data_IF_267687317346
#
_entry.id   IF_267687317346
#
_cell.length_a   1.000
_cell.length_b   1.000
_cell.length_c   1.000
_cell.angle_alpha   90.00
_cell.angle_beta   90.00
_cell.angle_gamma   90.00
#
_symmetry.space_group_name_H-M   'P 1'
#
loop_
_entity.id
_entity.type
_entity.pdbx_description
1 polymer ?
#
# COMPACT_ATOMS: atom_id res chain seq x y z
N UNK A 1 32.25 -10.21 -25.84
CA UNK A 1 31.48 -10.19 -26.56
C UNK A 1 30.11 -9.45 -26.45
N UNK A 2 30.83 -8.74 -27.30
CA UNK A 2 29.65 -7.40 -27.76
C UNK A 2 28.10 -8.16 -28.34
N UNK A 3 26.81 -7.78 -27.75
CA UNK A 3 26.16 -7.82 -28.34
C UNK A 3 25.39 -6.19 -28.80
N UNK A 4 25.52 -6.82 -29.96
CA UNK A 4 24.96 -6.16 -31.40
C UNK A 4 23.50 -5.67 -31.43
N UNK A 5 22.55 -4.70 -30.97
CA UNK A 5 21.32 -4.02 -31.02
C UNK A 5 20.89 -4.41 -32.42
N UNK A 6 19.94 -4.55 -33.10
CA UNK A 6 18.95 -4.37 -34.18
C UNK A 6 18.26 -3.02 -34.35
N UNK A 7 19.18 -2.55 -35.30
CA UNK A 7 18.55 -1.16 -35.73
C UNK A 7 17.22 -1.45 -36.26
N UNK A 8 15.94 -0.60 -36.01
CA UNK A 8 14.39 -0.69 -36.42
C UNK A 8 13.59 0.09 -35.77
N UNK A 9 13.23 1.42 -36.25
CA UNK A 9 12.12 2.15 -35.93
C UNK A 9 12.38 2.94 -34.84
N UNK A 10 11.94 4.32 -35.40
CA UNK A 10 11.83 5.20 -33.99
C UNK A 10 10.77 5.84 -33.43
N UNK A 11 9.39 5.40 -33.38
CA UNK A 11 8.44 5.90 -33.14
C UNK A 11 7.45 4.92 -31.73
N UNK A 12 8.45 3.78 -31.42
CA UNK A 12 7.91 3.12 -30.24
C UNK A 12 8.79 2.69 -29.28
N UNK A 13 10.05 3.26 -29.37
CA UNK A 13 10.90 2.88 -28.64
C UNK A 13 10.75 3.76 -27.35
N UNK A 14 9.89 4.56 -26.89
CA UNK A 14 9.77 5.40 -25.13
C UNK A 14 9.16 4.03 -24.40
N UNK A 15 8.62 3.18 -25.24
CA UNK A 15 7.47 2.26 -24.26
C UNK A 15 8.28 0.85 -24.09
N UNK A 16 9.21 0.92 -24.89
CA UNK A 16 9.87 -0.58 -25.01
C UNK A 16 11.14 -0.22 -24.01
N UNK A 17 11.43 1.23 -24.27
CA UNK A 17 12.56 1.38 -23.05
C UNK A 17 12.13 1.60 -21.55
N UNK A 18 10.89 1.90 -21.48
CA UNK A 18 10.48 2.15 -20.15
C UNK A 18 9.94 0.64 -19.28
N UNK A 19 9.55 -0.36 -20.22
CA UNK A 19 9.44 -1.75 -19.92
C UNK A 19 10.45 -2.33 -19.91
N UNK A 20 11.72 -1.99 -20.31
CA UNK A 20 13.21 -2.36 -20.23
C UNK A 20 13.58 -2.22 -19.33
N UNK A 21 13.63 -1.01 -18.73
CA UNK A 21 14.15 -0.62 -17.22
C UNK A 21 13.41 -0.65 -16.09
N UNK A 22 12.18 -0.72 -16.39
CA UNK A 22 11.24 -1.64 -15.22
C UNK A 22 11.11 -2.95 -14.77
N UNK A 23 11.93 -3.26 -16.24
CA UNK A 23 11.94 -5.60 -15.56
C UNK A 23 13.65 -5.24 -15.49
N UNK A 24 14.55 -4.33 -15.49
CA UNK A 24 16.06 -4.00 -14.97
C UNK A 24 15.73 -3.67 -13.42
N UNK A 25 15.39 -2.46 -12.85
CA UNK A 25 15.01 -2.21 -11.60
C UNK A 25 14.71 -3.98 -11.13
N UNK A 26 13.14 -4.33 -11.41
CA UNK A 26 12.82 -5.65 -10.64
C UNK A 26 13.86 -6.75 -10.42
N UNK A 27 14.65 -6.84 -11.24
CA UNK A 27 15.87 -7.89 -11.56
C UNK A 27 17.27 -7.36 -10.27
N UNK A 28 17.13 -5.88 -10.13
CA UNK A 28 18.41 -5.88 -9.45
C UNK A 28 18.13 -5.82 -7.79
N UNK A 29 16.52 -6.34 -7.00
CA UNK A 29 15.50 -5.85 -6.06
C UNK A 29 16.47 -7.32 -5.00
N UNK A 30 17.60 -7.87 -4.79
CA UNK A 30 17.69 -8.55 -3.93
C UNK A 30 16.94 -8.77 -2.82
N UNK A 31 17.47 -9.78 -1.91
CA UNK A 31 16.67 -10.37 -0.51
C UNK A 31 17.52 -9.77 0.54
N UNK A 32 18.95 -8.85 0.51
CA UNK A 32 19.37 -8.39 1.07
C UNK A 32 19.03 -6.63 1.28
N UNK A 33 18.91 -6.25 0.22
CA UNK A 33 18.67 -5.05 -0.53
C UNK A 33 16.76 -4.36 0.37
N UNK A 34 16.21 -5.37 -0.05
CA UNK A 34 14.96 -5.22 0.54
C UNK A 34 15.12 -5.36 2.13
N UNK A 35 15.43 -6.18 2.43
CA UNK A 35 15.38 -6.14 4.17
C UNK A 35 16.14 -4.90 4.97
N UNK A 36 17.05 -4.95 4.26
CA UNK A 36 17.57 -3.22 4.38
C UNK A 36 16.76 -2.36 4.66
N UNK A 37 16.25 -2.06 3.11
CA UNK A 37 15.07 -0.96 2.79
C UNK A 37 14.02 -1.16 4.31
N UNK A 38 13.44 -2.29 4.24
CA UNK A 38 12.04 -2.46 5.50
C UNK A 38 12.94 -1.98 6.63
N UNK A 39 13.86 -2.47 6.60
CA UNK A 39 14.77 -2.12 8.25
C UNK A 39 14.62 -0.60 8.79
N UNK A 40 15.30 0.18 7.43
CA UNK A 40 15.22 1.31 7.22
C UNK A 40 13.72 2.61 7.72
N UNK A 41 12.89 1.74 6.50
CA UNK A 41 11.24 2.12 7.37
C UNK A 41 11.07 1.83 8.64
N UNK A 42 11.21 0.66 9.27
CA UNK A 42 11.07 0.42 11.01
C UNK A 42 12.02 0.90 11.82
N UNK A 43 12.76 1.83 11.66
CA UNK A 43 14.07 2.23 12.04
C UNK A 43 13.11 4.19 12.17
N UNK A 44 12.94 4.61 10.88
CA UNK A 44 12.27 5.86 10.69
C UNK A 44 11.09 5.48 11.72
N UNK A 45 10.45 4.68 11.27
CA UNK A 45 8.77 4.86 12.04
C UNK A 45 9.21 4.94 13.68
N UNK A 46 9.85 4.02 14.12
CA UNK A 46 9.90 3.87 15.79
C UNK A 46 10.78 5.48 15.87
N UNK A 47 11.66 5.90 15.17
CA UNK A 47 12.13 7.24 15.74
C UNK A 47 11.28 8.10 15.63
N UNK A 48 10.10 8.07 15.01
CA UNK A 48 8.93 8.91 14.53
C UNK A 48 8.36 9.00 15.65
N UNK A 49 7.93 8.21 16.70
CA UNK A 49 7.31 7.47 17.39
C UNK A 49 7.91 7.68 18.91
N UNK A 50 9.03 7.32 18.92
CA UNK A 50 9.61 7.64 19.72
C UNK A 50 9.96 9.05 20.32
N UNK A 51 10.34 9.86 19.19
CA UNK A 51 10.63 11.40 19.27
C UNK A 51 9.36 12.24 19.45
N UNK A 52 8.34 11.99 19.15
CA UNK A 52 7.22 12.45 19.76
C UNK A 52 6.00 11.75 21.00
N UNK A 53 7.24 10.77 21.78
CA UNK A 53 6.66 10.08 22.69
C UNK A 53 4.83 9.98 22.42
N UNK A 54 5.08 9.31 21.60
CA UNK A 54 3.15 9.18 20.97
C UNK A 54 2.88 8.67 20.15
N UNK A 55 2.21 7.57 19.56
CA UNK A 55 1.74 6.60 18.53
C UNK A 55 1.98 5.32 18.42
N UNK A 56 2.02 4.83 17.67
CA UNK A 56 1.51 3.25 17.51
C UNK A 56 2.94 2.65 16.49
N UNK A 57 3.84 2.09 17.08
CA UNK A 57 4.55 1.59 16.71
C UNK A 57 5.01 0.27 16.50
N UNK A 58 3.72 -1.00 16.84
CA UNK A 58 4.04 -1.96 16.32
C UNK A 58 3.49 -2.50 14.89
N UNK A 59 2.48 -1.90 14.57
CA UNK A 59 1.70 -2.38 13.07
C UNK A 59 2.66 -1.37 12.02
N UNK A 60 3.39 -0.45 12.41
CA UNK A 60 3.81 0.49 11.69
C UNK A 60 5.20 0.02 11.40
N UNK A 61 5.57 -1.04 12.22
CA UNK A 61 7.57 -1.52 11.84
C UNK A 61 6.71 -3.16 11.42
N UNK A 62 5.55 -3.65 11.65
CA UNK A 62 5.56 -4.96 11.04
C UNK A 62 5.10 -4.76 9.61
N UNK A 63 4.30 -3.56 8.92
CA UNK A 63 4.04 -3.94 8.12
C UNK A 63 4.86 -3.49 6.64
N UNK A 64 6.36 -3.33 7.14
CA UNK A 64 7.92 -2.51 6.75
C UNK A 64 8.25 -2.69 5.18
N UNK A 65 7.66 -4.57 5.57
CA UNK A 65 8.29 -5.32 4.42
C UNK A 65 7.49 -5.15 3.57
N UNK A 66 6.01 -5.50 3.55
CA UNK A 66 4.69 -4.88 2.45
C UNK A 66 5.03 -3.94 1.93
N UNK A 67 4.72 -2.52 2.56
CA UNK A 67 5.22 -1.54 2.15
C UNK A 67 6.10 -1.19 0.75
N UNK A 68 7.05 -1.68 1.50
CA UNK A 68 8.58 -1.55 0.71
C UNK A 68 8.85 -2.56 -0.76
N UNK A 69 7.85 -3.61 -0.43
CA UNK A 69 7.62 -4.42 -1.87
C UNK A 69 6.78 -4.10 -2.73
N UNK A 70 5.48 -3.23 -1.68
CA UNK A 70 4.68 -2.29 -3.11
C UNK A 70 5.14 -1.60 -3.29
N UNK A 71 5.45 -0.54 -3.03
CA UNK A 71 6.13 0.93 -3.24
C UNK A 71 7.07 1.01 -4.21
N UNK A 72 8.23 -0.22 -3.91
CA UNK A 72 9.66 -0.48 -5.33
C UNK A 72 8.82 -1.56 -5.88
N UNK A 73 8.31 -2.05 -6.31
CA UNK A 73 8.19 -3.21 -7.51
C UNK A 73 6.55 -3.78 -8.00
N UNK A 74 6.17 -3.04 -7.46
CA UNK A 74 4.16 -2.94 -7.94
C UNK A 74 3.50 -2.30 -8.21
N UNK A 75 3.55 -0.99 -7.16
CA UNK A 75 2.53 0.42 -7.40
C UNK A 75 3.09 0.75 -8.37
N UNK A 76 2.59 1.06 -9.47
CA UNK A 76 2.66 1.92 -10.97
C UNK A 76 2.39 3.36 -10.56
N UNK A 77 3.48 3.86 -10.65
CA UNK A 77 2.92 6.09 -10.06
C UNK A 77 4.09 6.31 -11.00
N UNK A 78 4.00 7.76 -11.44
CA UNK A 78 5.00 8.54 -11.43
C UNK A 78 5.90 9.78 -10.22
N UNK A 79 6.67 9.79 -9.78
CA UNK A 79 7.24 10.47 -8.40
C UNK A 79 6.71 11.55 -9.22
N UNK A 80 7.46 12.05 -10.24
CA UNK A 80 7.62 13.31 -11.16
C UNK A 80 5.84 14.09 -11.49
N UNK A 81 4.78 13.14 -11.43
CA UNK A 81 3.73 13.61 -12.00
C UNK A 81 2.79 12.50 -10.88
N UNK A 82 2.78 12.98 -9.60
CA UNK A 82 1.95 12.06 -8.43
C UNK A 82 0.42 12.55 -8.80
N UNK A 83 0.14 13.21 -9.83
CA UNK A 83 -1.32 13.24 -10.08
C UNK A 83 -1.49 12.35 -11.12
N UNK A 84 -0.64 12.04 -12.24
CA UNK A 84 -1.76 10.71 -13.38
C UNK A 84 -2.34 10.33 -12.87
N UNK A 85 -3.53 10.32 -13.54
CA UNK A 85 -4.54 9.67 -13.47
C UNK A 85 -4.54 7.97 -13.73
N UNK A 86 -3.70 7.77 -14.39
CA UNK A 86 -3.34 6.33 -14.71
C UNK A 86 -2.40 5.57 -13.69
N UNK A 87 -2.23 6.19 -12.50
CA UNK A 87 -1.62 5.50 -11.70
C UNK A 87 -2.40 4.67 -10.56
N UNK A 88 -1.43 3.78 -10.11
CA UNK A 88 -2.46 2.73 -9.36
C UNK A 88 -2.36 3.77 -7.66
N UNK A 89 -3.48 3.42 -6.64
CA UNK A 89 -3.70 3.74 -5.98
C UNK A 89 -3.91 2.89 -4.19
N UNK A 90 -2.81 3.19 -3.72
CA UNK A 90 -2.75 2.95 -2.41
C UNK A 90 -3.67 3.54 -1.29
N UNK A 91 -4.28 2.76 -0.23
CA UNK A 91 -5.42 3.61 0.42
C UNK A 91 -4.91 2.48 1.66
N UNK A 92 -4.47 3.56 3.23
CA UNK A 92 -3.92 3.42 4.41
C UNK A 92 -5.44 3.42 5.09
N UNK A 93 -5.45 1.82 5.51
CA UNK A 93 -7.26 2.14 6.40
C UNK A 93 -6.51 2.14 8.32
N UNK A 94 -5.60 1.50 8.40
CA UNK A 94 -5.14 1.66 10.34
C UNK A 94 -4.44 3.14 9.87
N UNK A 95 -4.93 4.44 10.10
CA UNK A 95 -4.71 5.86 9.82
C UNK A 95 -3.56 5.71 11.18
N UNK A 96 -3.50 5.23 12.18
CA UNK A 96 -2.45 5.01 13.44
C UNK A 96 -0.96 4.77 12.97
N UNK A 97 -1.33 3.86 11.76
CA UNK A 97 0.11 3.17 11.13
C UNK A 97 1.11 4.27 9.77
N UNK A 98 0.55 5.09 10.18
CA UNK A 98 1.43 6.43 9.49
C UNK A 98 2.68 6.53 9.51
N UNK A 99 3.50 5.84 10.26
CA UNK A 99 5.13 6.15 10.22
C UNK A 99 5.40 5.43 9.53
N UNK A 100 5.01 4.32 9.23
CA UNK A 100 5.09 3.14 7.83
C UNK A 100 5.14 3.72 6.10
N UNK A 101 3.75 4.54 6.26
CA UNK A 101 3.93 5.32 4.77
C UNK A 101 4.16 6.50 4.78
N UNK A 102 4.71 7.27 5.85
CA UNK A 102 5.63 8.44 5.95
C UNK A 102 7.48 8.18 5.62
N UNK A 103 7.57 7.19 6.40
CA UNK A 103 8.38 6.58 5.97
C UNK A 103 9.12 6.41 4.49
N UNK A 104 8.05 5.49 3.93
CA UNK A 104 8.44 4.63 2.88
C UNK A 104 8.17 6.33 1.51
N UNK A 105 7.64 7.01 1.84
CA UNK A 105 7.35 8.02 0.82
C UNK A 105 8.56 9.08 1.56
N UNK A 106 9.18 9.22 2.43
CA UNK A 106 10.55 9.74 2.88
C UNK A 106 11.64 9.40 2.08
N UNK A 107 11.73 7.78 1.90
CA UNK A 107 12.74 6.89 1.14
C UNK A 107 12.44 7.41 -0.34
N UNK A 108 11.35 7.98 -0.96
CA UNK A 108 11.06 8.17 -2.55
C UNK A 108 11.00 9.85 -2.16
N UNK A 109 11.67 10.51 -1.39
CA UNK A 109 11.85 12.10 -1.34
C UNK A 109 10.61 12.59 -1.26
N UNK A 110 9.46 12.22 -0.51
CA UNK A 110 8.01 13.16 -0.11
C UNK A 110 8.14 13.90 1.10
N UNK A 111 9.20 13.04 1.81
CA UNK A 111 8.77 13.70 3.28
C UNK A 111 10.67 14.12 3.17
N UNK A 112 11.10 14.99 4.13
CA UNK A 112 12.20 15.28 4.39
C UNK A 112 12.19 14.79 5.84
N UNK A 113 13.60 14.11 6.26
CA UNK A 113 14.04 13.95 7.71
C UNK A 113 13.65 15.23 8.94
N UNK A 114 13.60 16.23 8.59
CA UNK A 114 12.95 17.13 9.30
C UNK A 114 11.38 17.45 9.84
N UNK A 115 10.64 17.20 8.39
CA UNK A 115 8.94 16.93 8.40
C UNK A 115 8.76 15.46 9.50
N UNK A 116 9.88 14.28 9.28
CA UNK A 116 9.84 13.34 10.07
C UNK A 116 9.78 13.57 11.63
N UNK A 117 10.80 14.40 11.73
CA UNK A 117 10.95 14.59 13.05
C UNK A 117 9.66 15.82 13.97
N UNK A 118 9.00 16.16 13.06
CA UNK A 118 7.47 16.81 13.19
C UNK A 118 6.47 15.91 13.59
N UNK A 119 6.40 14.60 13.63
CA UNK A 119 5.54 13.93 13.63
C UNK A 119 4.45 14.19 14.61
N UNK A 120 3.27 14.37 14.87
CA UNK A 120 2.25 14.59 15.62
C UNK A 120 2.09 15.83 16.43
N UNK A 121 3.19 16.72 15.75
CA UNK A 121 3.29 18.19 16.71
C UNK A 121 2.48 19.08 15.22
N UNK A 122 1.91 20.20 16.36
CA UNK A 122 1.08 20.81 15.59
C UNK A 122 1.11 21.56 14.58
N UNK A 123 0.91 21.30 13.51
CA UNK A 123 0.40 21.92 12.20
C UNK A 123 1.56 21.48 11.43
N UNK A 124 1.83 19.83 11.61
CA UNK A 124 3.15 19.14 11.07
C UNK A 124 2.35 18.42 9.62
N UNK A 125 3.42 18.53 8.34
CA UNK A 125 2.97 17.87 7.31
C UNK A 125 2.93 16.67 7.95
N UNK A 126 3.19 15.62 9.04
CA UNK A 126 3.12 14.15 9.36
C UNK A 126 1.90 14.33 10.81
N UNK A 127 1.20 14.80 10.66
CA UNK A 127 -0.23 14.05 11.62
C UNK A 127 -0.46 12.34 12.08
N UNK A 128 -0.77 12.38 13.13
CA UNK A 128 -0.35 11.19 13.29
C UNK A 128 -1.61 10.15 12.63
N UNK A 129 -2.67 10.65 12.14
CA UNK A 129 -3.11 10.13 11.14
C UNK A 129 -3.09 10.87 9.78
N UNK A 130 -3.13 10.12 8.95
CA UNK A 130 -2.48 10.96 7.12
C UNK A 130 -3.92 11.86 7.12
N UNK A 131 -3.64 12.89 6.39
CA UNK A 131 -4.60 13.88 5.36
C UNK A 131 -3.98 13.52 4.63
N UNK A 132 -5.00 13.66 3.35
CA UNK A 132 -5.20 13.50 1.67
C UNK A 132 -4.09 14.76 1.46
N UNK A 133 -3.12 13.85 0.97
CA UNK A 133 -2.34 14.52 0.02
C UNK A 133 -1.36 14.05 -1.29
N UNK A 134 -2.29 13.98 -2.49
CA UNK A 134 -1.49 13.34 -3.86
C UNK A 134 -0.65 13.88 -4.09
N UNK A 135 -0.24 15.18 -3.73
CA UNK A 135 0.79 15.64 -4.37
C UNK A 135 2.33 14.81 -3.47
N UNK A 136 2.12 14.18 -2.50
CA UNK A 136 3.17 13.61 -1.23
C UNK A 136 2.88 11.86 -2.08
N UNK A 137 1.74 11.59 -2.63
CA UNK A 137 1.36 10.25 -2.40
C UNK A 137 0.30 9.27 -1.46
N UNK A 138 -0.55 10.35 -0.65
CA UNK A 138 -1.24 9.66 0.41
C UNK A 138 -2.76 10.16 -0.26
N UNK A 139 -3.11 8.76 -0.53
CA UNK A 139 -4.81 9.35 -1.28
C UNK A 139 -5.66 9.27 -0.72
N UNK A 140 -5.78 9.11 1.03
CA UNK A 140 -6.91 8.95 1.68
C UNK A 140 -6.48 9.86 3.37
N UNK A 141 -7.56 10.74 3.47
CA UNK A 141 -7.26 10.91 5.19
C UNK A 141 -7.82 9.50 5.96
N UNK A 142 -7.44 9.20 7.05
CA UNK A 142 -7.43 8.34 7.55
C UNK A 142 -7.58 8.33 8.77
N UNK A 143 -8.09 7.52 9.85
CA UNK A 143 -8.22 7.41 11.07
C UNK A 143 -9.47 6.87 11.78
N UNK A 144 -10.66 7.12 11.20
CA UNK A 144 -11.67 6.09 11.26
C UNK A 144 -11.49 4.47 10.94
N UNK A 145 -11.07 3.52 11.60
CA UNK A 145 -10.78 2.22 11.10
C UNK A 145 -12.50 1.95 10.12
N UNK A 146 -11.50 1.09 9.18
CA UNK A 146 -12.31 0.74 7.95
C UNK A 146 -13.22 1.64 6.74
N UNK A 147 -12.79 2.86 7.29
CA UNK A 147 -13.13 3.92 6.15
C UNK A 147 -11.80 3.70 5.22
N UNK A 148 -11.04 3.10 5.11
CA UNK A 148 -10.00 2.93 4.16
C UNK A 148 -10.08 2.02 3.22
N UNK A 149 -10.85 0.88 3.54
CA UNK A 149 -10.95 -0.22 3.14
C UNK A 149 -12.41 -0.07 2.05
N UNK A 150 -12.91 0.95 2.46
CA UNK A 150 -14.19 1.16 1.80
C UNK A 150 -14.09 2.93 0.71
N UNK A 151 -13.27 3.51 0.97
CA UNK A 151 -12.61 4.34 0.17
C UNK A 151 -12.13 3.65 -1.48
N UNK A 152 -11.14 2.74 -0.41
CA UNK A 152 -10.38 1.26 -1.64
C UNK A 152 -11.71 1.07 -2.33
N UNK A 153 -12.97 0.19 -1.85
CA UNK A 153 -13.44 -0.34 -2.87
C UNK A 153 -14.57 0.49 -3.41
N UNK A 154 -14.28 1.52 -3.23
CA UNK A 154 -15.18 2.93 -3.94
C UNK A 154 -14.64 3.09 -5.05
N UNK A 155 -13.03 3.68 -4.82
CA UNK A 155 -11.84 3.73 -6.21
C UNK A 155 -12.00 2.42 -7.46
N UNK A 156 -11.85 1.28 -6.79
CA UNK A 156 -11.99 -0.03 -7.44
C UNK A 156 -13.15 0.10 -8.22
N UNK A 157 -14.47 0.35 -7.87
CA UNK A 157 -15.59 0.47 -8.85
C UNK A 157 -15.47 1.72 -9.73
N UNK A 158 -14.93 2.46 -9.45
CA UNK A 158 -14.84 3.84 -10.11
C UNK A 158 -13.79 3.75 -11.15
N UNK A 159 -12.78 2.77 -11.26
CA UNK A 159 -11.71 2.40 -12.23
C UNK A 159 -12.53 1.62 -12.48
N UNK A 160 -13.26 0.57 -12.58
CA UNK A 160 -14.45 -0.63 -13.33
C UNK A 160 -14.78 0.55 -14.41
N UNK A 161 -15.52 1.38 -13.76
CA UNK A 161 -16.29 2.17 -14.58
C UNK A 161 -15.76 2.82 -15.55
N UNK A 162 -14.97 3.60 -15.15
CA UNK A 162 -13.88 4.46 -16.32
C UNK A 162 -13.30 3.43 -17.56
N UNK A 163 -12.80 2.20 -17.14
CA UNK A 163 -12.10 1.22 -17.62
C UNK A 163 -13.38 1.11 -18.63
N UNK A 164 -14.43 0.40 -18.52
CA UNK A 164 -15.59 0.42 -18.94
C UNK A 164 -16.38 1.52 -20.20
N UNK A 165 -15.69 2.48 -19.77
CA UNK A 165 -16.17 3.83 -21.20
C UNK A 165 -15.03 4.51 -21.40
N UNK A 166 -13.76 4.17 -21.06
CA UNK A 166 -12.59 4.73 -21.87
C UNK A 166 -11.71 3.79 -22.70
N UNK A 167 -12.15 2.46 -22.07
CA UNK A 167 -11.60 1.34 -22.36
C UNK A 167 -9.74 1.32 -21.33
N UNK A 168 -9.35 0.03 -21.85
CA UNK A 168 -8.38 -0.55 -20.50
C UNK A 168 -7.01 0.20 -21.04
N UNK A 169 -6.88 0.62 -22.52
CA UNK A 169 -5.54 1.33 -22.72
C UNK A 169 -5.23 3.08 -22.20
N UNK A 170 -6.84 3.01 -22.00
CA UNK A 170 -6.75 4.51 -20.88
C UNK A 170 -6.69 4.26 -19.63
N UNK A 171 -7.78 3.49 -19.03
CA UNK A 171 -7.98 3.14 -17.87
C UNK A 171 -7.75 1.83 -17.33
N UNK A 172 -6.63 1.80 -16.93
CA UNK A 172 -6.28 0.39 -16.37
C UNK A 172 -5.67 0.23 -15.28
N UNK A 173 -6.16 0.43 -13.85
CA UNK A 173 -4.95 0.60 -12.77
C UNK A 173 -5.13 -0.10 -11.58
N UNK A 174 -4.62 -0.45 -10.46
CA UNK A 174 -4.69 -1.43 -9.46
C UNK A 174 -4.81 -0.03 -8.29
N UNK A 175 -5.78 -0.60 -7.44
CA UNK A 175 -6.20 -0.13 -6.08
C UNK A 175 -5.97 -0.99 -4.88
N UNK A 176 -4.30 -0.70 -4.08
CA UNK A 176 -4.25 -1.54 -3.06
C UNK A 176 -5.06 -0.92 -1.85
N UNK A 177 -4.87 -1.58 -0.84
CA UNK A 177 -5.59 -1.33 0.57
C UNK A 177 -4.73 -2.09 2.02
N UNK A 178 -4.46 -1.40 2.63
CA UNK A 178 -3.80 -1.70 3.82
C UNK A 178 -5.12 -1.95 5.09
N UNK A 179 -5.17 -2.86 5.61
CA UNK A 179 -5.67 -3.19 6.52
C UNK A 179 -5.31 -3.88 8.08
N UNK A 180 -6.19 -3.13 9.10
CA UNK A 180 -5.44 -4.16 10.51
C UNK A 180 -6.38 -5.09 11.04
N UNK A 181 -6.53 -5.88 12.14
CA UNK A 181 -7.26 -6.18 13.14
C UNK A 181 -8.82 -5.74 13.59
N UNK A 182 -8.31 -4.80 13.70
CA UNK A 182 -9.62 -3.85 14.26
C UNK A 182 -10.57 -3.20 13.06
N UNK A 183 -10.02 -2.33 12.16
CA UNK A 183 -9.90 -2.11 10.41
C UNK A 183 -11.08 -3.53 10.15
N UNK A 184 -10.67 -4.73 9.86
CA UNK A 184 -11.28 -5.71 9.51
C UNK A 184 -12.70 -6.18 10.43
N UNK A 185 -12.94 -5.60 11.52
CA UNK A 185 -13.88 -6.14 12.54
C UNK A 185 -15.20 -5.09 12.45
N UNK A 186 -14.58 -4.14 11.79
CA UNK A 186 -15.31 -3.08 11.49
C UNK A 186 -17.00 -3.24 10.25
N UNK A 187 -18.12 -2.72 10.67
CA UNK A 187 -19.11 -3.31 10.02
C UNK A 187 -19.36 -2.89 8.75
N UNK A 188 -18.50 -1.82 8.51
CA UNK A 188 -18.15 -0.99 7.33
C UNK A 188 -17.47 -1.56 6.29
N UNK A 189 -16.12 -2.16 6.63
CA UNK A 189 -15.49 -2.50 6.35
C UNK A 189 -15.93 -3.99 5.96
N UNK A 190 -16.45 -4.86 6.70
CA UNK A 190 -17.08 -6.10 5.96
C UNK A 190 -18.16 -6.10 5.16
N UNK A 191 -19.06 -4.77 5.26
CA UNK A 191 -20.05 -4.21 4.10
C UNK A 191 -19.29 -4.27 2.87
N UNK A 192 -18.04 -3.27 2.82
CA UNK A 192 -16.90 -3.11 1.93
C UNK A 192 -16.33 -4.40 1.15
N UNK A 193 -16.23 -5.12 1.67
CA UNK A 193 -15.53 -6.37 1.43
C UNK A 193 -16.46 -7.82 1.14
N UNK A 194 -17.51 -7.45 1.43
CA UNK A 194 -18.95 -8.67 0.84
C UNK A 194 -19.20 -8.43 -0.68
N UNK A 195 -19.35 -6.18 -0.47
CA UNK A 195 -19.48 -5.47 -2.02
C UNK A 195 -18.45 -5.91 -3.13
N UNK A 196 -17.32 -5.58 -2.49
CA UNK A 196 -16.27 -6.17 -3.78
C UNK A 196 -15.92 -7.64 -4.48
N UNK A 197 -16.41 -8.34 -3.24
CA UNK A 197 -17.00 -9.89 -3.89
C UNK A 197 -17.97 -10.31 -4.55
N UNK A 198 -18.82 -9.39 -4.42
CA UNK A 198 -20.20 -9.68 -5.38
C UNK A 198 -19.98 -8.85 -6.31
N UNK A 199 -19.55 -7.66 -6.62
CA UNK A 199 -19.42 -7.15 -7.73
C UNK A 199 -17.48 -7.28 -8.62
N UNK A 200 -17.15 -8.46 -8.42
CA UNK A 200 -16.01 -9.27 -8.81
C UNK A 200 -14.76 -8.20 -9.11
N UNK A 201 -14.39 -7.22 -7.92
CA UNK A 201 -13.95 -6.15 -8.19
C UNK A 201 -11.98 -7.03 -8.39
N UNK A 202 -11.44 -7.25 -9.49
CA UNK A 202 -10.62 -7.88 -9.55
C UNK A 202 -9.11 -6.99 -9.62
N UNK A 203 -9.53 -5.41 -9.92
CA UNK A 203 -8.66 -4.22 -9.70
C UNK A 203 -8.23 -3.94 -7.99
N UNK A 204 -9.24 -4.36 -7.01
CA UNK A 204 -8.65 -4.52 -5.69
C UNK A 204 -8.07 -5.19 -5.09
N UNK A 205 -6.78 -4.74 -4.39
CA UNK A 205 -5.98 -6.26 -3.70
C UNK A 205 -5.97 -5.36 -2.33
N UNK A 206 -6.10 -6.23 -1.29
CA UNK A 206 -6.02 -5.86 -0.08
C UNK A 206 -4.83 -7.13 0.70
N UNK A 207 -4.28 -6.37 1.69
CA UNK A 207 -3.12 -6.79 2.48
C UNK A 207 -3.84 -6.74 3.90
N UNK A 208 -4.48 -7.73 4.44
CA UNK A 208 -4.49 -7.79 5.82
C UNK A 208 -3.60 -8.06 6.66
N UNK A 209 -2.85 -7.25 7.93
CA UNK A 209 -2.26 -7.49 8.66
C UNK A 209 -2.79 -7.87 9.75
N UNK A 210 -2.93 -9.33 9.78
CA UNK A 210 -3.53 -10.62 10.82
C UNK A 210 -2.44 -11.00 12.13
N UNK A 211 -2.18 -9.70 13.06
CA UNK A 211 -1.12 -9.83 13.95
C UNK A 211 -1.56 -10.62 15.24
N UNK A 212 -3.02 -10.81 15.15
CA UNK A 212 -3.82 -11.43 16.36
C UNK A 212 -3.48 -10.33 18.11
N UNK A 213 -3.33 -9.16 17.76
CA UNK A 213 -2.67 -8.20 19.02
C UNK A 213 -3.83 -6.87 18.35
N UNK A 214 -5.18 -6.22 19.11
CA UNK A 214 -5.05 -4.74 19.20
C UNK A 214 -5.35 -3.95 20.59
N UNK A 215 -4.89 -3.23 20.17
CA UNK A 215 -4.42 -2.12 21.66
C UNK A 215 -4.31 -3.20 22.24
N UNK A 216 -4.81 -3.16 23.54
CA UNK A 216 -4.58 -3.87 24.77
C UNK A 216 -5.10 -5.39 24.99
N UNK A 217 -5.65 -6.09 24.31
CA UNK A 217 -6.32 -7.27 23.68
C UNK A 217 -5.46 -8.27 22.81
N UNK A 218 -5.96 -9.46 22.87
CA UNK A 218 -5.83 -10.73 21.76
C UNK A 218 -7.01 -10.30 20.88
N UNK A 219 -7.03 -10.23 19.94
CA UNK A 219 -7.71 -10.43 18.63
C UNK A 219 -9.21 -11.25 19.39
N UNK A 220 -8.70 -12.48 19.31
CA UNK A 220 -9.50 -13.69 19.85
C UNK A 220 -10.47 -13.02 20.89
N UNK A 221 -10.46 -12.56 21.98
CA UNK A 221 -10.97 -12.25 22.91
C UNK A 221 -12.22 -11.33 22.29
N UNK A 222 -12.17 -10.61 21.24
CA UNK A 222 -13.41 -9.86 20.97
C UNK A 222 -13.92 -10.46 19.69
N UNK A 223 -12.87 -11.02 18.62
CA UNK A 223 -13.50 -11.71 17.42
C UNK A 223 -12.55 -13.17 17.17
N UNK A 224 -14.32 -14.04 16.99
CA UNK A 224 -14.01 -15.49 16.62
C UNK A 224 -14.01 -16.13 15.75
N UNK A 225 -14.16 -15.16 14.52
CA UNK A 225 -14.71 -15.43 13.27
C UNK A 225 -13.66 -16.12 12.68
N UNK A 226 -13.68 -16.98 11.47
CA UNK A 226 -12.13 -16.80 10.52
C UNK A 226 -12.39 -16.12 9.07
N UNK A 227 -11.47 -15.44 9.40
CA UNK A 227 -11.72 -13.86 8.33
C UNK A 227 -11.48 -14.34 7.05
N UNK A 228 -10.52 -15.74 7.01
CA UNK A 228 -10.05 -16.31 5.81
C UNK A 228 -10.94 -16.52 4.81
N UNK A 229 -11.94 -17.93 6.19
CA UNK A 229 -13.41 -18.36 5.22
C UNK A 229 -14.12 -17.80 4.71
N UNK A 230 -14.43 -16.51 5.53
CA UNK A 230 -15.38 -15.06 5.69
C UNK A 230 -15.39 -14.47 4.41
N UNK A 231 -14.00 -13.88 3.68
CA UNK A 231 -13.64 -13.48 2.76
C UNK A 231 -13.59 -14.68 1.35
N UNK A 232 -13.53 -15.90 1.74
CA UNK A 232 -13.80 -16.68 0.58
C UNK A 232 -14.80 -16.92 0.38
N UNK A 233 -15.79 -17.06 1.07
CA UNK A 233 -17.42 -17.21 1.13
C UNK A 233 -17.71 -15.99 0.34
N UNK A 234 -17.61 -14.63 0.49
CA UNK A 234 -17.85 -13.59 -0.01
C UNK A 234 -17.24 -13.63 -2.12
N UNK A 235 -16.42 -14.26 -1.99
CA UNK A 235 -15.71 -14.25 -3.23
C UNK A 235 -14.52 -13.97 -3.89
N UNK A 236 -13.68 -13.94 -2.92
CA UNK A 236 -12.61 -13.33 -2.75
C UNK A 236 -11.37 -14.28 -2.88
N UNK A 237 -10.21 -14.26 -3.64
CA UNK A 237 -9.12 -15.05 -3.51
C UNK A 237 -8.35 -14.59 -2.53
N UNK A 238 -8.30 -15.91 -1.27
CA UNK A 238 -7.70 -15.21 -0.06
C UNK A 238 -6.09 -16.18 -0.38
N UNK A 239 -5.08 -15.69 -0.03
CA UNK A 239 -3.80 -16.21 0.57
C UNK A 239 -3.02 -15.95 1.84
N UNK A 240 -2.97 -17.16 2.55
CA UNK A 240 -1.82 -16.05 3.55
C UNK A 240 -0.56 -16.75 3.24
N UNK A 241 0.37 -15.28 3.68
CA UNK A 241 1.64 -15.76 3.73
C UNK A 241 2.39 -15.19 4.87
N UNK A 242 3.40 -15.25 5.10
CA UNK A 242 4.49 -14.73 5.86
C UNK A 242 4.24 -13.20 5.44
N UNK A 243 3.63 -12.06 6.14
CA UNK A 243 3.93 -10.38 5.78
C UNK A 243 5.41 -10.15 6.18
N UNK A 244 6.70 -10.56 6.85
CA UNK A 244 7.71 -10.29 7.04
C UNK A 244 8.92 -10.98 5.82
N UNK A 245 8.84 -11.59 4.97
CA UNK A 245 8.89 -12.46 3.84
C UNK A 245 8.78 -11.88 2.57
N UNK A 246 9.90 -10.74 1.92
CA UNK A 246 9.54 -10.50 0.84
C UNK A 246 9.36 -11.23 -0.66
N UNK A 247 9.92 -12.15 -0.55
CA UNK A 247 9.38 -13.43 -2.13
C UNK A 247 8.23 -14.14 -1.55
N UNK A 248 7.38 -14.16 -0.46
CA UNK A 248 6.28 -14.75 -0.46
C UNK A 248 5.11 -13.36 -0.26
N UNK A 249 5.14 -12.11 -0.49
CA UNK A 249 4.51 -10.94 -0.61
C UNK A 249 4.76 -10.36 -2.21
N UNK A 250 6.40 -11.35 -2.80
CA UNK A 250 6.12 -11.15 -3.78
C UNK A 250 5.24 -11.80 -4.97
N UNK A 251 5.21 -12.96 -4.77
CA UNK A 251 4.54 -14.52 -5.06
C UNK A 251 2.74 -14.38 -4.61
N UNK A 252 2.56 -13.59 -3.67
CA UNK A 252 1.19 -13.38 -3.51
C UNK A 252 0.40 -12.52 -4.71
#
# INVERSE_FOLDING_TARGET
PTDVLPKGNTHIDGVRKITYYYNTYIKMNNKELMNHAADNIRLLAVSMVEKAKSGHPGGAMGGADFINVLFSEFLTYDPENPTWEGRDRFYLDPGHMSPMLYSALALQGKFSIDELKQFRQWDSPTPGHPERDICRGIENTSGPLGQGHTFAAGAAVAEKFLEARLGKTVMQHKIYAYISDGGIEEEISQGAGRLAGLLGLNNLIMFYDSNDIQLSTECKVVMQEDTKAKYEAWGWNVITINGNDADEIRHA
#
